data_IF_575944981618
#
_entry.id   IF_575944981618
#
_cell.length_a   1.000
_cell.length_b   1.000
_cell.length_c   1.000
_cell.angle_alpha   90.00
_cell.angle_beta   90.00
_cell.angle_gamma   90.00
#
_symmetry.space_group_name_H-M   'P 1'
#
loop_
_entity.id
_entity.type
_entity.pdbx_description
1 polymer ?
#
# COMPACT_ATOMS: atom_id res chain seq x y z
N UNK A 1 -1.15 7.68 4.88
CA UNK A 1 -0.98 6.78 3.84
C UNK A 1 0.32 6.67 3.44
N UNK A 2 0.56 5.73 2.42
CA UNK A 2 1.67 4.67 2.70
C UNK A 2 1.99 4.92 0.99
N UNK A 3 3.03 5.09 0.39
CA UNK A 3 3.99 5.34 -1.03
C UNK A 3 4.40 3.84 -0.93
N UNK A 4 3.85 2.99 -1.51
CA UNK A 4 4.79 1.53 -2.02
C UNK A 4 4.86 1.89 -3.90
N UNK A 5 6.26 0.84 -4.08
CA UNK A 5 6.44 1.07 -5.81
C UNK A 5 6.38 -0.62 -5.77
N UNK A 6 5.78 -0.39 -6.78
CA UNK A 6 5.20 -1.61 -7.63
C UNK A 6 6.17 -2.29 -8.69
N UNK A 7 6.88 -3.53 -7.99
CA UNK A 7 8.01 -4.17 -8.71
C UNK A 7 7.60 -4.52 -9.76
N UNK A 8 8.33 -4.20 -10.89
CA UNK A 8 8.14 -4.26 -12.48
C UNK A 8 8.92 -5.36 -12.40
N UNK A 9 8.01 -6.56 -12.96
CA UNK A 9 8.61 -7.61 -13.86
C UNK A 9 9.19 -7.31 -15.02
N UNK A 10 9.61 -6.16 -15.69
CA UNK A 10 9.58 -5.79 -17.17
C UNK A 10 8.97 -4.61 -17.80
N UNK A 11 9.66 -3.56 -18.37
CA UNK A 11 9.02 -2.86 -19.97
C UNK A 11 8.51 -1.80 -19.46
N UNK A 12 8.35 -0.90 -18.31
CA UNK A 12 8.19 0.27 -18.19
C UNK A 12 8.89 1.25 -17.35
N UNK A 13 9.68 2.40 -17.93
CA UNK A 13 10.14 3.11 -17.57
C UNK A 13 9.94 4.32 -17.56
N UNK A 14 9.23 5.05 -16.72
CA UNK A 14 9.28 5.15 -15.26
C UNK A 14 8.47 4.02 -14.46
N UNK A 15 9.12 3.32 -13.26
CA UNK A 15 7.90 2.37 -12.87
C UNK A 15 6.86 3.03 -12.17
N UNK A 16 5.99 2.04 -12.37
CA UNK A 16 4.37 2.43 -11.89
C UNK A 16 4.58 2.62 -9.81
N UNK A 17 3.99 3.54 -9.37
CA UNK A 17 3.88 3.71 -8.02
C UNK A 17 2.44 3.88 -7.87
N UNK A 18 1.75 3.00 -6.99
CA UNK A 18 0.45 3.21 -6.33
C UNK A 18 0.50 3.98 -4.96
N UNK A 19 -0.32 4.88 -4.64
CA UNK A 19 -0.31 5.04 -2.73
C UNK A 19 -1.30 3.49 -2.18
N UNK A 20 -0.75 3.45 -0.82
CA UNK A 20 -2.17 2.73 0.01
C UNK A 20 -2.31 3.91 0.67
N UNK A 21 -3.59 3.92 1.21
CA UNK A 21 -4.25 5.01 2.18
C UNK A 21 -5.49 3.94 3.00
N UNK A 22 -4.73 3.84 4.71
CA UNK A 22 -5.26 3.15 5.28
C UNK A 22 -5.74 4.27 6.52
N UNK A 23 -7.49 4.14 6.93
CA UNK A 23 -7.67 4.64 7.84
C UNK A 23 -7.56 3.93 9.26
N UNK A 24 -6.30 4.87 9.79
CA UNK A 24 -6.12 4.19 10.99
C UNK A 24 -4.21 4.33 11.60
N UNK A 25 -3.65 3.61 12.28
CA UNK A 25 -2.30 3.28 12.13
C UNK A 25 -1.70 2.56 12.36
N UNK A 26 -0.85 2.28 11.51
CA UNK A 26 0.08 0.88 11.02
C UNK A 26 1.52 0.83 12.54
N UNK A 27 0.68 -0.14 13.04
CA UNK A 27 1.93 -0.30 14.59
C UNK A 27 2.42 -1.46 14.77
N UNK A 28 3.67 -1.51 14.82
CA UNK A 28 4.54 -2.82 14.93
C UNK A 28 4.89 -3.38 16.68
N UNK A 29 4.22 -4.39 16.71
CA UNK A 29 3.60 -4.95 18.02
C UNK A 29 5.33 -4.85 19.36
N UNK A 30 6.54 -4.69 18.61
CA UNK A 30 7.14 -4.28 19.20
C UNK A 30 7.93 -2.86 19.01
N UNK A 31 7.16 -2.01 18.43
CA UNK A 31 7.48 -0.36 18.55
C UNK A 31 9.14 -0.81 17.20
N UNK A 32 9.28 -1.35 16.63
CA UNK A 32 10.32 -1.22 15.90
C UNK A 32 10.23 -0.82 14.57
N UNK A 33 11.07 -0.35 13.79
CA UNK A 33 10.85 0.60 12.50
C UNK A 33 9.96 -0.32 11.87
N UNK A 34 8.97 -0.04 11.00
CA UNK A 34 8.58 -0.62 9.74
C UNK A 34 9.20 -0.84 8.32
N UNK A 35 10.48 -0.34 8.38
CA UNK A 35 11.48 -0.33 7.20
C UNK A 35 12.12 -1.78 7.09
N UNK A 36 11.64 -2.52 5.95
CA UNK A 36 12.08 -3.32 5.18
C UNK A 36 11.41 -4.16 5.66
N UNK A 37 10.74 -4.24 7.12
CA UNK A 37 9.53 -5.35 7.43
C UNK A 37 8.51 -5.70 6.50
N UNK A 38 8.41 -7.11 6.63
CA UNK A 38 7.24 -7.73 5.80
C UNK A 38 6.11 -7.41 6.86
N UNK A 39 5.02 -6.71 6.32
CA UNK A 39 3.81 -6.02 7.02
C UNK A 39 2.51 -7.19 6.49
N UNK A 40 2.36 -7.67 5.49
CA UNK A 40 1.31 -8.60 5.15
C UNK A 40 1.39 -8.57 3.58
N UNK A 41 0.32 -8.69 3.22
CA UNK A 41 -0.53 -9.32 1.68
C UNK A 41 -1.16 -8.37 1.18
N UNK A 42 -1.12 -7.81 -0.26
CA UNK A 42 -2.17 -7.72 -1.08
C UNK A 42 -2.50 -7.91 -2.47
N UNK A 43 -4.00 -8.67 -2.51
CA UNK A 43 -4.60 -9.22 -3.26
C UNK A 43 -5.88 -8.24 -4.26
N UNK A 44 -5.90 -8.77 -5.65
CA UNK A 44 -7.25 -7.78 -6.44
C UNK A 44 -7.95 -9.27 -6.12
N UNK A 45 -9.45 -8.38 -6.36
CA UNK A 45 -10.53 -9.77 -6.53
C UNK A 45 -10.28 -9.55 -8.29
N UNK A 46 -10.97 -11.27 -8.44
CA UNK A 46 -10.86 -11.48 -10.27
C UNK A 46 -12.28 -10.46 -10.93
N UNK A 47 -13.01 -10.18 -10.53
CA UNK A 47 -14.32 -9.88 -10.71
C UNK A 47 -14.12 -8.54 -10.69
N UNK A 48 -13.31 -7.71 -9.82
CA UNK A 48 -13.97 -6.19 -10.01
C UNK A 48 -12.48 -5.47 -9.56
N UNK A 49 -11.39 -5.78 -9.20
CA UNK A 49 -9.70 -5.64 -8.84
C UNK A 49 -9.96 -4.84 -7.96
N UNK A 50 -10.66 -5.41 -6.90
CA UNK A 50 -10.98 -4.42 -5.77
C UNK A 50 -9.46 -5.19 -4.66
N UNK A 51 -8.85 -4.17 -4.41
CA UNK A 51 -8.01 -4.81 -3.35
C UNK A 51 -8.28 -5.18 -1.99
N UNK A 52 -7.60 -6.21 -1.60
CA UNK A 52 -7.38 -6.92 -0.61
C UNK A 52 -6.25 -6.74 0.31
N UNK A 53 -6.30 -6.18 1.94
CA UNK A 53 -5.09 -6.01 2.01
C UNK A 53 -5.37 -7.02 3.49
N UNK A 54 -4.24 -7.99 3.70
CA UNK A 54 -4.32 -9.20 5.02
C UNK A 54 -3.02 -7.99 5.43
N UNK A 55 -3.15 -7.78 6.65
CA UNK A 55 -1.92 -7.58 7.86
C UNK A 55 -1.92 -7.96 9.17
N UNK A 56 -1.25 -8.96 9.61
CA UNK A 56 -1.40 -9.58 10.66
C UNK A 56 -2.14 -10.44 10.58
N UNK A 57 -3.20 -10.25 11.66
CA UNK A 57 -4.78 -10.81 11.90
C UNK A 57 -6.18 -10.20 11.56
N UNK A 58 -5.73 -8.97 10.62
CA UNK A 58 -6.99 -8.22 9.79
C UNK A 58 -6.69 -8.68 8.47
N UNK A 59 -8.17 -8.20 8.11
CA UNK A 59 -8.29 -8.13 6.20
C UNK A 59 -9.21 -7.27 6.36
N UNK A 60 -8.83 -6.43 5.42
CA UNK A 60 -8.97 -4.92 4.84
C UNK A 60 -9.76 -5.11 3.11
N UNK A 61 -10.98 -4.29 3.34
CA UNK A 61 -11.16 -4.70 1.81
C UNK A 61 -11.62 -3.01 1.39
N UNK A 62 -10.65 -2.36 0.24
CA UNK A 62 -10.69 -1.66 -0.04
C UNK A 62 -10.94 -1.48 -1.65
N UNK A 63 -11.06 -0.33 -2.10
CA UNK A 63 -11.53 0.22 -3.25
C UNK A 63 -10.10 0.53 -4.13
N UNK A 64 -10.38 0.65 -5.48
CA UNK A 64 -9.43 2.03 -6.00
C UNK A 64 -9.60 2.92 -6.54
N UNK A 65 -8.83 4.06 -6.48
CA UNK A 65 -9.41 5.54 -6.76
C UNK A 65 -8.39 5.96 -7.24
N UNK A 66 -8.78 7.36 -8.45
CA UNK A 66 -8.20 8.18 -8.56
C UNK A 66 -8.12 9.55 -7.87
N UNK A 67 -6.66 9.93 -7.80
CA UNK A 67 -6.87 10.94 -7.45
C UNK A 67 -7.03 12.34 -8.17
N UNK A 68 -7.22 13.54 -7.56
CA UNK A 68 -8.21 14.29 -8.07
C UNK A 68 -6.97 15.53 -8.70
N UNK A 69 -5.92 15.45 -7.48
CA UNK A 69 -4.59 16.24 -8.17
C UNK A 69 -3.55 14.82 -7.82
N UNK A 70 -2.71 14.54 -9.09
CA UNK A 70 -1.71 13.48 -8.93
C UNK A 70 -0.63 14.20 -7.74
N UNK A 71 0.07 12.83 -6.99
CA UNK A 71 1.31 13.37 -6.42
C UNK A 71 2.52 13.03 -7.28
N UNK A 72 3.35 14.17 -6.86
CA UNK A 72 4.81 13.79 -7.25
C UNK A 72 6.08 13.22 -5.90
N UNK A 73 5.90 11.82 -6.34
CA UNK A 73 7.08 11.56 -5.04
C UNK A 73 8.56 11.76 -5.47
N UNK A 74 9.28 12.37 -4.59
CA UNK A 74 10.58 13.22 -4.78
C UNK A 74 11.08 13.12 -3.82
N UNK A 75 12.47 12.54 -4.57
CA UNK A 75 13.84 12.37 -3.39
C UNK A 75 14.62 13.09 -3.31
N UNK A 76 15.02 13.61 -2.32
CA UNK A 76 15.61 15.11 -2.25
C UNK A 76 17.51 14.50 -2.26
N UNK A 77 18.14 15.11 -2.79
CA UNK A 77 19.45 14.72 -3.71
C UNK A 77 20.63 15.14 -2.62
N UNK A 78 20.67 14.22 -1.89
CA UNK A 78 21.66 14.44 -0.98
C UNK A 78 21.53 15.74 -0.06
N UNK A 79 22.85 16.67 0.43
CA UNK A 79 22.85 17.72 1.41
C UNK A 79 22.37 19.09 0.36
N UNK A 80 22.05 19.18 -1.01
CA UNK A 80 21.64 20.54 -1.80
C UNK A 80 19.94 20.01 -2.03
N UNK A 81 19.59 21.38 -2.00
CA UNK A 81 18.10 22.06 -2.15
C UNK A 81 17.63 21.41 -3.24
N UNK A 82 18.01 20.44 -4.38
CA UNK A 82 17.43 19.89 -5.64
C UNK A 82 16.33 18.40 -5.08
N UNK A 83 15.92 18.40 -5.60
CA UNK A 83 14.97 17.46 -5.71
C UNK A 83 14.91 16.52 -6.78
N UNK A 84 14.98 15.46 -7.17
CA UNK A 84 14.67 14.09 -8.31
C UNK A 84 13.02 13.71 -8.00
N UNK A 85 12.78 14.14 -8.61
CA UNK A 85 11.29 13.19 -9.17
C UNK A 85 11.13 11.97 -9.50
N UNK A 86 10.80 11.43 -8.85
CA UNK A 86 10.81 9.43 -8.92
C UNK A 86 10.00 9.05 -9.68
N UNK A 87 8.86 9.76 -9.24
CA UNK A 87 7.15 8.98 -10.12
C UNK A 87 6.15 9.87 -9.73
N UNK A 88 5.21 10.38 -10.84
CA UNK A 88 4.04 10.70 -10.34
C UNK A 88 2.97 9.42 -10.11
N UNK A 89 2.49 9.67 -9.13
CA UNK A 89 0.97 8.82 -8.13
C UNK A 89 0.02 9.57 -8.43
N UNK A 90 -0.94 8.61 -9.60
CA UNK A 90 -2.38 9.04 -10.25
C UNK A 90 -3.52 8.23 -9.60
N UNK A 91 -3.00 7.18 -9.16
CA UNK A 91 -4.59 6.05 -8.19
C UNK A 91 -3.84 5.90 -6.61
N UNK A 92 -4.79 5.71 -6.01
CA UNK A 92 -4.90 4.70 -5.07
C UNK A 92 -5.50 3.51 -4.66
N UNK A 93 -4.86 3.15 -3.70
CA UNK A 93 -5.76 1.82 -3.12
C UNK A 93 -6.38 2.57 -1.60
N UNK A 94 -7.58 2.57 -1.50
CA UNK A 94 -8.41 3.13 -0.22
C UNK A 94 -9.10 2.02 0.70
N UNK A 95 -8.39 1.87 1.69
CA UNK A 95 -8.87 0.82 3.01
C UNK A 95 -9.49 2.05 4.05
N UNK A 96 -10.47 2.00 3.93
CA UNK A 96 -11.37 3.00 4.29
C UNK A 96 -12.12 2.53 5.82
N UNK A 97 -12.71 1.32 5.43
CA UNK A 97 -14.00 0.21 6.23
C UNK A 97 -12.48 -0.05 7.48
N UNK A 98 -13.36 -0.17 8.60
CA UNK A 98 -12.73 -0.81 9.67
C UNK A 98 -12.24 -2.39 9.38
N UNK A 99 -11.02 -2.69 9.82
CA UNK A 99 -10.38 -3.87 9.82
C UNK A 99 -11.57 -5.22 10.64
N UNK A 100 -11.64 -6.07 9.66
CA UNK A 100 -12.29 -7.35 10.19
C UNK A 100 -11.55 -8.29 10.56
N UNK A 101 -11.81 -9.14 11.56
CA UNK A 101 -10.97 -10.09 12.28
C UNK A 101 -10.97 -11.26 10.81
N UNK A 102 -9.81 -11.69 10.88
CA UNK A 102 -9.21 -13.44 9.73
C UNK A 102 -9.97 -14.40 11.16
N UNK A 103 -11.65 -14.87 10.51
CA UNK A 103 -12.37 -16.32 11.07
C UNK A 103 -11.58 -17.04 10.74
N UNK A 104 -10.57 -18.02 10.89
CA UNK A 104 -10.45 -19.34 10.95
C UNK A 104 -11.75 -20.29 11.34
N UNK A 105 -12.68 -20.91 10.42
CA UNK A 105 -13.26 -22.27 10.56
C UNK A 105 -12.14 -23.28 10.53
N UNK A 106 -11.41 -23.60 11.87
CA UNK A 106 -10.81 -25.09 11.79
C UNK A 106 -12.11 -25.96 11.96
N UNK A 107 -12.40 -26.33 11.34
CA UNK A 107 -13.04 -28.00 12.04
C UNK A 107 -12.38 -28.50 12.48
N UNK A 108 -12.93 -28.53 13.89
CA UNK A 108 -12.18 -29.69 15.41
C UNK A 108 -12.29 -30.82 14.79
N UNK A 109 -10.59 -31.87 14.57
CA UNK A 109 -11.35 -32.77 14.60
C UNK A 109 -11.44 -33.68 15.59
#
# INVERSE_FOLDING_TARGET
>A
MILVKLINNGCSSPPEWAAIEVQGELESRHHSQLECQYIGDLFATIKDNAPILIIGHHILYGKMLTFEKPLAVMRKKGETEEYIVEAIVTKKLLFKDRPKPIIANAKKS
#
